data_IF_777222568525
#
_entry.id   IF_777222568525
#
_cell.length_a   1.000
_cell.length_b   1.000
_cell.length_c   1.000
_cell.angle_alpha   90.00
_cell.angle_beta   90.00
_cell.angle_gamma   90.00
#
_symmetry.space_group_name_H-M   'P 1'
#
loop_
_entity.id
_entity.type
_entity.pdbx_description
1 polymer ?
#
# COMPACT_ATOMS: atom_id res chain seq x y z
N UNK A 1 -57.57 18.02 21.49
CA UNK A 1 -57.27 18.09 20.19
C UNK A 1 -56.36 18.88 20.06
N UNK A 2 -55.07 18.48 19.92
CA UNK A 2 -54.19 18.23 18.69
C UNK A 2 -53.96 19.59 18.03
N UNK A 3 -52.74 20.23 17.51
CA UNK A 3 -51.45 19.29 17.20
C UNK A 3 -50.27 20.24 17.24
N UNK A 4 -49.14 19.60 16.75
CA UNK A 4 -47.31 20.00 17.32
C UNK A 4 -46.92 21.26 16.61
N UNK A 5 -46.26 21.71 17.03
CA UNK A 5 -45.22 22.43 15.90
C UNK A 5 -43.71 22.05 16.45
N UNK A 6 -43.06 20.95 15.90
CA UNK A 6 -41.51 20.50 16.35
C UNK A 6 -41.34 21.56 15.08
N UNK A 7 -39.98 22.56 15.42
CA UNK A 7 -38.69 21.91 14.98
C UNK A 7 -37.99 23.14 15.25
N UNK A 8 -36.68 23.42 16.13
CA UNK A 8 -35.89 24.36 16.25
C UNK A 8 -34.34 23.80 16.10
N UNK A 9 -33.39 23.40 15.14
CA UNK A 9 -32.64 23.04 14.83
C UNK A 9 -31.68 23.36 15.64
N UNK A 10 -30.72 22.43 16.17
CA UNK A 10 -29.07 22.87 16.85
C UNK A 10 -28.11 21.93 16.50
N UNK A 11 -27.46 22.33 15.59
CA UNK A 11 -26.34 21.41 15.66
C UNK A 11 -25.63 21.34 16.85
N UNK A 12 -24.93 20.72 17.43
CA UNK A 12 -23.77 20.16 18.16
C UNK A 12 -23.06 18.77 17.82
N UNK A 13 -22.09 19.20 17.21
CA UNK A 13 -20.75 19.04 17.62
C UNK A 13 -20.52 17.26 17.56
N UNK A 14 -20.06 16.77 16.35
CA UNK A 14 -19.02 15.96 16.17
C UNK A 14 -18.37 15.19 17.23
N UNK A 15 -18.54 14.04 17.39
CA UNK A 15 -17.41 13.44 18.17
C UNK A 15 -17.70 11.38 17.42
N UNK A 16 -16.78 11.80 15.83
CA UNK A 16 -16.03 11.04 14.86
C UNK A 16 -14.99 10.48 15.94
N UNK A 17 -15.43 9.16 16.42
CA UNK A 17 -14.35 8.61 17.35
C UNK A 17 -12.88 8.47 16.57
N UNK A 18 -12.04 9.46 16.42
CA UNK A 18 -10.61 9.29 16.16
C UNK A 18 -10.45 7.90 17.08
N UNK A 19 -9.92 6.80 16.11
CA UNK A 19 -8.73 5.81 16.45
C UNK A 19 -8.45 5.12 17.71
N UNK A 20 -9.38 4.10 17.52
CA UNK A 20 -8.90 2.61 18.15
C UNK A 20 -7.64 1.94 16.98
N UNK A 21 -7.10 2.45 17.03
CA UNK A 21 -5.62 1.99 16.00
C UNK A 21 -5.53 1.14 17.24
N UNK A 22 -6.29 -0.06 17.44
CA UNK A 22 -5.91 -1.62 17.93
C UNK A 22 -5.13 -2.22 17.26
N UNK A 23 -3.58 -1.77 17.88
CA UNK A 23 -2.46 -2.66 17.74
C UNK A 23 -2.78 -4.23 16.97
N UNK A 24 -2.67 -4.09 15.14
CA UNK A 24 -2.98 -5.40 14.73
C UNK A 24 -1.69 -5.94 14.23
N UNK A 25 -1.35 -6.04 15.46
CA UNK A 25 0.13 -7.05 15.87
C UNK A 25 -0.60 -8.35 15.05
N UNK A 26 0.32 -9.07 14.08
CA UNK A 26 0.52 -10.48 14.12
C UNK A 26 -0.42 -11.21 12.86
N UNK A 27 -1.51 -10.60 12.31
CA UNK A 27 -1.86 -11.26 11.12
C UNK A 27 -0.72 -11.23 10.06
N UNK A 28 0.22 -12.40 9.98
CA UNK A 28 1.13 -12.26 8.85
C UNK A 28 0.57 -12.21 7.91
N UNK A 29 0.36 -10.83 7.17
CA UNK A 29 0.10 -10.27 5.65
C UNK A 29 0.83 -11.05 4.52
N UNK A 30 -0.06 -12.03 3.84
CA UNK A 30 -0.03 -12.40 2.39
C UNK A 30 0.45 -11.50 1.92
N UNK A 31 1.23 -11.03 0.99
CA UNK A 31 1.69 -9.31 0.73
C UNK A 31 1.47 -9.86 -1.00
N UNK A 32 1.76 -11.00 -1.65
CA UNK A 32 1.23 -11.51 -2.87
C UNK A 32 -0.48 -11.54 -2.90
N UNK A 33 -0.88 -12.09 -2.27
CA UNK A 33 -2.97 -11.98 -2.28
C UNK A 33 -3.23 -10.45 -2.03
N UNK A 34 -2.65 -9.87 -0.83
CA UNK A 34 -3.28 -8.59 -0.74
C UNK A 34 -2.78 -7.46 -1.51
N UNK A 35 -1.82 -7.02 -2.01
CA UNK A 35 -1.17 -6.12 -2.90
C UNK A 35 -1.11 -6.66 -4.39
N UNK A 36 -0.53 -7.52 -4.56
CA UNK A 36 -0.43 -8.19 -5.98
C UNK A 36 -1.37 -9.05 -6.54
N UNK A 37 -2.53 -9.20 -6.35
CA UNK A 37 -3.73 -9.99 -6.86
C UNK A 37 -3.32 -11.10 -7.03
N UNK A 38 -2.61 -11.89 -6.08
CA UNK A 38 -2.03 -13.65 -5.90
C UNK A 38 -1.15 -13.27 -7.33
N UNK A 39 -0.55 -12.23 -8.26
CA UNK A 39 0.67 -12.24 -8.56
C UNK A 39 2.29 -12.23 -8.30
N UNK A 40 3.04 -13.26 -8.75
CA UNK A 40 4.55 -13.12 -8.29
C UNK A 40 5.33 -12.40 -8.67
N UNK A 41 5.08 -11.86 -10.01
CA UNK A 41 5.68 -10.54 -10.96
C UNK A 41 4.11 -9.68 -11.32
N UNK A 42 4.62 -8.40 -10.88
CA UNK A 42 3.87 -7.25 -10.93
C UNK A 42 4.57 -6.19 -12.19
N UNK A 43 3.93 -5.63 -13.03
CA UNK A 43 4.00 -4.23 -14.02
C UNK A 43 5.08 -4.92 -15.11
N UNK A 44 5.83 -6.46 -14.85
CA UNK A 44 6.69 -7.03 -15.93
C UNK A 44 6.66 -8.74 -15.34
N UNK A 45 6.68 -9.31 -16.32
CA UNK A 45 7.10 -10.87 -16.15
C UNK A 45 8.62 -10.85 -15.60
N UNK A 46 8.33 -12.23 -14.85
CA UNK A 46 9.77 -12.53 -14.40
C UNK A 46 11.11 -12.47 -14.78
N UNK A 47 10.84 -12.44 -16.20
CA UNK A 47 12.07 -12.48 -17.26
C UNK A 47 12.31 -11.10 -17.62
N UNK A 48 11.74 -9.84 -17.66
CA UNK A 48 11.85 -8.84 -17.86
C UNK A 48 11.75 -7.61 -16.60
N UNK A 49 12.83 -7.31 -16.68
CA UNK A 49 12.79 -6.05 -15.21
C UNK A 49 12.46 -4.92 -16.54
N UNK A 50 12.08 -3.90 -15.51
CA UNK A 50 12.12 -3.90 -14.25
C UNK A 50 10.52 -4.51 -13.82
N UNK A 51 10.32 -5.01 -12.51
CA UNK A 51 9.26 -5.65 -11.86
C UNK A 51 9.27 -5.67 -10.50
N UNK A 52 7.52 -6.01 -9.73
CA UNK A 52 7.91 -5.83 -8.86
C UNK A 52 7.92 -7.48 -8.30
N UNK A 53 8.51 -7.93 -7.28
CA UNK A 53 8.22 -9.15 -6.82
C UNK A 53 7.43 -9.60 -5.70
N UNK A 54 6.84 -10.13 -5.81
CA UNK A 54 5.69 -10.17 -4.81
C UNK A 54 5.40 -11.93 -4.10
N UNK A 55 6.18 -11.55 -2.96
CA UNK A 55 6.38 -13.54 -2.45
C UNK A 55 4.97 -13.00 -1.41
N UNK A 56 4.76 -14.29 -0.56
CA UNK A 56 4.07 -14.54 0.56
C UNK A 56 4.21 -13.44 1.89
N UNK A 57 5.78 -13.60 1.93
CA UNK A 57 6.11 -12.59 3.16
C UNK A 57 7.03 -11.04 3.02
N UNK A 58 7.13 -10.84 1.55
CA UNK A 58 7.73 -10.08 1.01
C UNK A 58 7.46 -9.12 0.07
N UNK A 59 7.52 -7.79 -0.84
CA UNK A 59 7.57 -7.35 -2.01
C UNK A 59 9.14 -7.17 -2.26
N UNK A 60 9.51 -6.78 -3.36
CA UNK A 60 10.91 -5.89 -3.61
C UNK A 60 10.85 -6.26 -5.19
N UNK A 61 11.30 -4.30 -5.25
CA UNK A 61 11.41 -4.49 -6.78
C UNK A 61 12.62 -4.21 -7.13
N UNK A 62 12.61 -4.74 -8.35
CA UNK A 62 13.93 -5.34 -9.24
C UNK A 62 13.75 -4.18 -10.49
N UNK A 63 15.05 -3.26 -10.43
CA UNK A 63 15.04 -2.28 -10.97
C UNK A 63 15.88 -3.23 -12.35
N UNK A 64 15.60 -2.01 -13.14
CA UNK A 64 16.17 -2.45 -14.55
C UNK A 64 17.87 -2.96 -14.93
N UNK A 65 18.62 -2.44 -13.72
CA UNK A 65 19.92 -2.68 -14.20
C UNK A 65 20.24 -3.83 -12.61
N UNK A 66 19.32 -4.64 -12.55
CA UNK A 66 19.52 -5.97 -11.54
C UNK A 66 19.23 -5.69 -10.32
N UNK A 67 19.64 -4.74 -9.39
CA UNK A 67 19.64 -4.24 -8.41
C UNK A 67 17.83 -4.32 -7.51
N UNK A 68 18.00 -4.80 -6.29
CA UNK A 68 16.69 -5.36 -5.52
C UNK A 68 17.13 -4.21 -4.39
N UNK A 69 15.13 -3.36 -4.24
CA UNK A 69 15.05 -3.02 -3.59
C UNK A 69 13.64 -3.63 -2.63
N UNK A 70 13.71 -3.56 -1.75
CA UNK A 70 13.13 -4.64 -0.52
C UNK A 70 12.37 -4.13 0.30
N UNK A 71 10.83 -3.72 -0.29
CA UNK A 71 10.15 -2.73 0.12
C UNK A 71 9.46 -3.29 1.74
N UNK A 72 9.48 -4.23 2.11
CA UNK A 72 8.96 -5.03 3.21
C UNK A 72 9.93 -5.24 4.37
N UNK A 73 11.15 -4.57 4.04
CA UNK A 73 12.29 -4.85 5.00
C UNK A 73 12.21 -3.56 5.95
N UNK A 74 12.70 -4.15 7.34
CA UNK A 74 12.57 -2.93 8.29
C UNK A 74 12.84 -1.43 7.67
N UNK A 75 12.05 -0.39 7.97
CA UNK A 75 12.78 0.98 8.08
C UNK A 75 11.18 2.01 7.80
N UNK A 76 11.17 2.94 6.89
CA UNK A 76 9.97 3.73 6.82
C UNK A 76 9.52 4.00 5.41
N UNK A 77 8.43 4.21 5.22
CA UNK A 77 7.95 4.36 3.56
C UNK A 77 8.88 4.52 2.58
N UNK A 78 9.95 5.31 3.34
CA UNK A 78 10.65 6.01 2.11
C UNK A 78 11.02 5.42 1.15
N UNK A 79 11.50 3.76 1.42
CA UNK A 79 11.93 2.76 0.41
C UNK A 79 10.35 2.26 -0.53
N UNK A 80 9.44 2.80 -0.33
CA UNK A 80 8.59 2.63 -1.47
C UNK A 80 8.38 4.10 -1.95
N UNK A 81 8.59 5.26 -1.62
CA UNK A 81 8.57 5.93 -2.21
C UNK A 81 9.76 6.40 -3.40
N UNK A 82 11.39 5.78 -2.95
CA UNK A 82 12.09 5.60 -4.04
C UNK A 82 11.84 4.90 -5.38
N UNK A 83 11.03 3.72 -4.71
CA UNK A 83 9.99 3.24 -6.10
C UNK A 83 9.39 3.66 -6.97
N UNK A 84 8.06 4.45 -5.92
CA UNK A 84 7.09 4.93 -7.00
C UNK A 84 8.39 6.32 -7.79
N UNK A 85 9.18 6.65 -7.33
CA UNK A 85 9.72 7.40 -8.49
C UNK A 85 10.28 7.25 -9.40
N UNK A 86 11.02 5.90 -9.08
CA UNK A 86 11.48 5.43 -9.94
C UNK A 86 10.38 4.57 -11.35
N UNK A 87 9.62 4.21 -10.88
CA UNK A 87 8.70 3.84 -11.95
C UNK A 87 7.45 4.62 -12.65
N UNK A 88 7.56 5.89 -11.93
CA UNK A 88 6.69 7.28 -12.52
C UNK A 88 7.98 7.48 -14.12
N UNK A 89 8.96 7.72 -13.40
CA UNK A 89 10.22 8.09 -14.35
C UNK A 89 9.91 7.35 -15.63
N UNK A 90 10.19 5.87 -15.34
CA UNK A 90 10.22 4.80 -16.18
C UNK A 90 9.09 4.15 -16.56
N UNK A 91 8.00 4.27 -17.08
CA UNK A 91 6.59 4.12 -17.10
C UNK A 91 6.43 3.30 -17.93
N UNK A 92 7.08 3.90 -19.40
CA UNK A 92 6.93 2.98 -20.86
C UNK A 92 8.08 1.57 -20.42
N UNK A 93 9.23 1.28 -19.49
CA UNK A 93 9.35 0.28 -19.41
C UNK A 93 8.77 -1.22 -18.95
N UNK A 94 7.15 -0.95 -18.62
CA UNK A 94 6.28 -1.84 -17.97
C UNK A 94 5.71 -2.30 -18.59
N UNK A 95 4.62 -3.58 -19.00
CA UNK A 95 3.59 -4.23 -19.72
C UNK A 95 2.43 -3.20 -18.92
N UNK A 96 2.48 -3.79 -17.52
CA UNK A 96 1.57 -3.54 -16.64
C UNK A 96 2.04 -2.29 -15.24
N UNK A 97 1.81 -1.02 -16.37
CA UNK A 97 2.03 -0.05 -15.11
C UNK A 97 0.85 0.37 -14.15
N UNK A 98 -0.35 0.10 -14.75
CA UNK A 98 -1.40 0.14 -13.94
C UNK A 98 -1.10 -0.78 -12.33
N UNK A 99 -1.16 -1.80 -13.03
CA UNK A 99 -0.99 -2.96 -11.70
C UNK A 99 0.21 -2.74 -10.72
N UNK A 100 1.14 -2.27 -11.09
CA UNK A 100 2.37 -2.47 -10.26
C UNK A 100 2.28 -1.06 -9.86
N UNK A 101 1.51 0.28 -10.13
CA UNK A 101 1.58 1.30 -9.96
C UNK A 101 0.27 1.34 -8.40
N UNK A 102 -0.52 0.36 -8.39
CA UNK A 102 -1.73 0.18 -7.59
C UNK A 102 -1.33 -0.40 -6.29
N UNK A 103 -0.51 -1.48 -6.91
CA UNK A 103 0.11 -2.29 -6.05
C UNK A 103 0.98 -1.47 -4.56
N UNK A 104 1.62 -0.69 -5.32
CA UNK A 104 2.68 0.08 -4.34
C UNK A 104 1.58 0.92 -4.10
N UNK A 105 0.09 2.26 -4.02
CA UNK A 105 0.03 2.80 -3.53
C UNK A 105 -1.14 2.15 -2.49
N UNK A 106 -1.73 0.44 -2.84
CA UNK A 106 -2.12 0.19 -1.47
C UNK A 106 -0.95 -0.50 -0.42
N UNK A 107 -0.05 -0.57 -0.82
CA UNK A 107 0.89 -0.69 -0.24
C UNK A 107 1.41 0.05 0.90
N UNK A 108 1.42 1.40 0.25
CA UNK A 108 2.05 2.74 1.06
C UNK A 108 0.54 3.19 1.70
N UNK A 109 -0.86 2.92 1.39
CA UNK A 109 -1.45 3.71 1.74
C UNK A 109 -2.04 2.44 3.62
N UNK A 110 -1.69 1.94 3.80
CA UNK A 110 -1.57 0.63 4.76
C UNK A 110 -0.16 1.43 5.64
N UNK A 111 0.18 2.24 5.23
CA UNK A 111 1.32 2.62 6.12
C UNK A 111 2.96 1.76 5.88
N UNK A 112 3.09 0.78 4.99
CA UNK A 112 4.18 0.36 4.77
C UNK A 112 4.34 -0.79 6.04
N UNK A 113 3.13 -2.18 5.43
CA UNK A 113 3.15 -2.85 6.91
C UNK A 113 4.85 -3.76 6.26
N UNK A 114 5.09 -4.36 8.06
CA UNK A 114 6.43 -4.66 7.98
C UNK A 114 7.97 -3.96 8.12
N UNK A 115 7.44 -2.62 7.75
CA UNK A 115 8.26 -1.78 7.73
C UNK A 115 8.61 -1.03 9.27
N UNK A 116 7.32 -1.12 10.11
CA UNK A 116 7.12 -0.16 10.90
C UNK A 116 8.58 -0.27 12.40
N UNK A 117 9.20 0.44 12.70
CA UNK A 117 9.85 0.41 13.60
C UNK A 117 9.83 -0.30 14.79
N UNK A 118 10.62 -1.10 14.92
CA UNK A 118 11.25 -1.77 16.69
C UNK A 118 11.54 -0.73 17.21
N UNK A 119 11.15 0.09 18.55
CA UNK A 119 11.52 0.86 19.01
C UNK A 119 12.91 0.91 19.43
#
# INVERSE_FOLDING_TARGET
MNKFSITAVACLIISVSANSFANTSFLKVNFKKTYCGNAEFVGNNANKRPHLHCGETFMAYKKSNGDHTNITEYGTCGRTDSVFDDIKVNRNAFEDYPGIYNALVAFHQEGCPNQLASK
#
